data_IF_829854083086
#
_entry.id   IF_829854083086
#
_cell.length_a   1.000
_cell.length_b   1.000
_cell.length_c   1.000
_cell.angle_alpha   90.00
_cell.angle_beta   90.00
_cell.angle_gamma   90.00
#
_symmetry.space_group_name_H-M   'P 1'
#
loop_
_entity.id
_entity.type
_entity.pdbx_description
1 polymer ?
#
# COMPACT_ATOMS: atom_id res chain seq x y z
N UNK A 1 -14.30 19.37 22.41
CA UNK A 1 -14.10 19.64 21.28
C UNK A 1 -12.34 19.08 20.95
N UNK A 2 -11.44 19.33 21.72
CA UNK A 2 -10.09 18.74 21.60
C UNK A 2 -10.17 17.41 20.98
N UNK A 3 -11.05 16.47 21.96
CA UNK A 3 -10.99 14.99 21.52
C UNK A 3 -11.78 14.88 20.49
N UNK A 4 -12.86 15.28 19.68
CA UNK A 4 -13.66 15.23 18.51
C UNK A 4 -12.61 15.16 17.56
N UNK A 5 -11.53 16.47 17.63
CA UNK A 5 -10.49 16.61 16.39
C UNK A 5 -9.57 15.43 16.89
N UNK A 6 -9.40 15.21 17.55
CA UNK A 6 -8.39 13.79 17.92
C UNK A 6 -8.65 12.72 17.08
N UNK A 7 -10.34 12.09 17.27
CA UNK A 7 -10.50 11.05 16.25
C UNK A 7 -11.09 11.14 15.03
N UNK A 8 -11.28 12.63 14.85
CA UNK A 8 -11.21 13.06 13.55
C UNK A 8 -9.78 12.89 12.61
N UNK A 9 -9.03 13.43 13.40
CA UNK A 9 -7.22 13.50 13.03
C UNK A 9 -6.54 11.72 12.74
N UNK A 10 -7.08 11.17 13.64
CA UNK A 10 -6.75 9.27 13.50
C UNK A 10 -7.51 8.91 12.21
N UNK A 11 -9.05 9.40 11.99
CA UNK A 11 -9.70 8.88 10.75
C UNK A 11 -9.00 9.13 8.89
N UNK A 12 -8.97 10.35 9.53
CA UNK A 12 -7.90 11.88 8.19
C UNK A 12 -7.02 10.85 7.90
N UNK A 13 -5.98 10.41 8.97
CA UNK A 13 -4.91 9.88 9.04
C UNK A 13 -4.72 8.44 8.70
N UNK A 14 -5.71 7.92 8.70
CA UNK A 14 -5.62 6.33 8.46
C UNK A 14 -6.40 6.83 6.69
N UNK A 15 -7.05 7.15 6.54
CA UNK A 15 -7.73 7.42 4.87
C UNK A 15 -6.72 7.84 4.35
N UNK A 16 -5.96 8.61 4.70
CA UNK A 16 -5.20 9.14 3.91
C UNK A 16 -3.92 7.99 3.32
N UNK A 17 -3.83 7.04 4.38
CA UNK A 17 -2.54 6.23 4.55
C UNK A 17 -3.49 4.75 3.49
N UNK A 18 -5.08 4.54 4.01
CA UNK A 18 -5.37 3.62 2.52
C UNK A 18 -5.58 4.55 1.16
N UNK A 19 -5.72 5.72 0.59
CA UNK A 19 -5.94 5.99 -0.34
C UNK A 19 -4.36 5.99 -0.76
N UNK A 20 -3.04 6.38 -0.50
CA UNK A 20 -2.03 6.24 -0.78
C UNK A 20 -1.74 4.40 -1.09
N UNK A 21 -1.83 3.54 -0.57
CA UNK A 21 -1.82 2.39 -0.79
C UNK A 21 -2.45 1.80 -1.43
N UNK A 22 -3.69 2.49 -2.05
CA UNK A 22 -4.72 1.43 -3.03
C UNK A 22 -3.89 2.26 -4.22
N UNK A 23 -3.52 3.68 -4.28
CA UNK A 23 -2.45 4.65 -5.63
C UNK A 23 -1.49 3.62 -5.74
N UNK A 24 -0.69 2.96 -4.81
CA UNK A 24 0.09 2.40 -5.23
C UNK A 24 0.30 0.99 -5.86
N UNK A 25 -0.98 0.26 -5.31
CA UNK A 25 -1.14 -1.16 -6.20
C UNK A 25 -2.13 -1.00 -7.12
N UNK A 26 -2.74 -0.12 -7.76
CA UNK A 26 -3.04 0.53 -8.94
C UNK A 26 -1.96 1.11 -9.64
N UNK A 27 -1.28 1.39 -9.53
CA UNK A 27 -0.11 1.88 -10.57
C UNK A 27 0.77 1.12 -10.95
N UNK A 28 1.08 0.20 -9.93
CA UNK A 28 1.14 -1.20 -10.15
C UNK A 28 1.11 -1.80 -10.82
N UNK A 29 0.15 -2.47 -10.38
CA UNK A 29 -0.69 -3.41 -11.50
C UNK A 29 -0.76 -2.68 -12.78
N UNK A 30 -1.30 -1.44 -13.35
CA UNK A 30 -1.00 -0.74 -14.26
C UNK A 30 -0.36 -0.51 -15.33
N UNK A 31 1.03 -0.38 -14.63
CA UNK A 31 1.69 0.19 -15.35
C UNK A 31 3.27 -1.11 -15.36
N UNK A 32 2.38 -2.44 -14.90
CA UNK A 32 3.72 -3.55 -15.24
C UNK A 32 3.55 -4.22 -16.41
N UNK A 33 2.57 -4.12 -17.16
CA UNK A 33 2.18 -4.84 -18.92
C UNK A 33 3.55 -3.87 -19.20
N UNK A 34 3.30 -2.26 -19.29
CA UNK A 34 4.17 -1.17 -20.49
C UNK A 34 5.49 -1.40 -20.07
N UNK A 35 5.81 -1.58 -18.68
CA UNK A 35 7.49 -1.41 -18.12
C UNK A 35 7.72 -2.83 -18.71
N UNK A 36 7.34 -4.11 -19.11
CA UNK A 36 7.74 -5.49 -19.38
C UNK A 36 8.21 -5.62 -21.05
N UNK A 37 6.57 -4.83 -21.37
CA UNK A 37 6.73 -4.87 -22.87
C UNK A 37 7.51 -3.67 -23.84
N UNK A 38 7.60 -2.82 -23.13
CA UNK A 38 8.51 -1.26 -24.02
C UNK A 38 9.93 -1.15 -23.24
N UNK A 39 9.91 -1.25 -22.16
CA UNK A 39 11.33 -1.30 -21.19
C UNK A 39 12.05 -2.64 -21.64
N UNK A 40 11.81 -4.10 -21.38
CA UNK A 40 12.04 -5.22 -21.25
C UNK A 40 12.09 -5.79 -21.88
N UNK A 41 11.01 -5.52 -23.22
CA UNK A 41 10.80 -6.00 -24.47
C UNK A 41 10.59 -7.45 -24.48
N UNK A 42 9.81 -7.88 -23.14
CA UNK A 42 9.76 -9.20 -22.83
C UNK A 42 8.09 -8.98 -22.40
N UNK A 43 6.76 -9.28 -23.16
CA UNK A 43 5.49 -8.84 -22.81
C UNK A 43 5.11 -10.48 -22.06
N UNK A 44 5.74 -11.72 -22.76
CA UNK A 44 5.23 -12.66 -22.17
C UNK A 44 5.94 -12.91 -20.52
N UNK A 45 6.78 -12.24 -19.70
CA UNK A 45 7.20 -11.94 -18.56
C UNK A 45 6.02 -11.60 -17.48
N UNK A 46 5.18 -10.87 -17.96
CA UNK A 46 4.04 -10.29 -17.50
C UNK A 46 3.32 -11.68 -16.57
N UNK A 47 3.20 -12.35 -17.32
CA UNK A 47 2.24 -14.17 -16.67
C UNK A 47 3.41 -14.21 -15.32
N UNK A 48 4.43 -14.45 -15.71
CA UNK A 48 5.41 -15.10 -14.97
C UNK A 48 5.47 -14.13 -13.53
N UNK A 49 5.95 -12.61 -13.92
CA UNK A 49 5.98 -11.48 -13.11
C UNK A 49 4.09 -11.51 -11.65
N UNK A 50 3.32 -11.55 -12.62
CA UNK A 50 1.87 -11.88 -12.33
C UNK A 50 1.98 -13.06 -11.23
N UNK A 51 2.30 -14.13 -11.27
CA UNK A 51 2.74 -15.31 -10.13
C UNK A 51 3.70 -14.57 -9.00
N UNK A 52 4.43 -14.46 -9.48
CA UNK A 52 5.60 -14.10 -8.56
C UNK A 52 4.68 -13.16 -7.46
N UNK A 53 3.74 -12.09 -7.83
CA UNK A 53 3.48 -11.34 -6.83
C UNK A 53 1.89 -12.00 -6.26
N UNK A 54 1.20 -13.10 -7.00
CA UNK A 54 0.86 -13.55 -6.69
C UNK A 54 0.36 -15.03 -5.49
N UNK A 55 1.30 -15.72 -6.22
CA UNK A 55 1.73 -17.35 -5.34
C UNK A 55 1.93 -17.02 -3.88
N UNK A 56 3.11 -16.59 -4.03
CA UNK A 56 4.09 -16.10 -2.88
C UNK A 56 2.87 -15.42 -1.68
N UNK A 57 1.73 -14.63 -1.82
CA UNK A 57 1.08 -14.47 -0.61
C UNK A 57 0.64 -15.14 0.32
N UNK A 58 -0.33 -16.46 -0.70
CA UNK A 58 -0.68 -17.81 0.30
C UNK A 58 0.03 -17.98 1.00
N UNK A 59 1.40 -18.40 1.17
CA UNK A 59 2.62 -18.55 2.47
C UNK A 59 3.26 -17.45 2.52
N UNK A 60 3.18 -16.22 2.16
CA UNK A 60 3.99 -15.54 2.99
C UNK A 60 3.16 -14.76 3.99
N UNK A 61 1.90 -14.55 3.85
CA UNK A 61 0.76 -13.92 4.96
C UNK A 61 0.61 -14.43 6.40
N UNK A 62 0.69 -16.17 6.01
CA UNK A 62 0.33 -16.89 7.47
C UNK A 62 1.83 -16.61 8.38
N UNK A 63 3.39 -16.71 7.35
CA UNK A 63 4.51 -16.74 7.60
C UNK A 63 5.09 -15.13 8.51
N UNK A 64 4.14 -14.26 7.97
CA UNK A 64 4.34 -12.73 8.39
C UNK A 64 3.69 -13.05 9.84
N UNK A 65 3.14 -13.29 10.68
CA UNK A 65 2.02 -13.45 11.94
C UNK A 65 2.85 -13.43 12.73
N UNK A 66 4.13 -14.75 12.86
CA UNK A 66 4.80 -14.53 14.47
C UNK A 66 6.04 -13.39 14.32
N UNK A 67 6.27 -13.19 13.09
CA UNK A 67 7.16 -11.95 13.03
C UNK A 67 6.41 -10.60 13.20
N UNK A 68 5.13 -10.12 12.88
CA UNK A 68 4.64 -8.99 13.48
C UNK A 68 4.13 -9.10 14.71
N UNK A 69 4.06 -10.74 15.47
CA UNK A 69 3.44 -10.96 16.79
C UNK A 69 4.31 -10.19 17.51
N UNK A 70 5.73 -9.87 17.24
CA UNK A 70 6.75 -9.68 18.26
C UNK A 70 7.40 -8.43 17.75
N UNK A 71 7.02 -7.57 16.25
CA UNK A 71 7.41 -6.64 16.31
C UNK A 71 5.87 -5.11 16.51
N UNK A 72 5.06 -5.87 16.56
CA UNK A 72 4.15 -5.01 16.12
C UNK A 72 3.60 -4.63 14.87
N UNK A 73 1.75 -4.52 15.15
CA UNK A 73 1.83 -4.19 13.56
C UNK A 73 1.96 -3.04 12.52
N UNK A 74 2.34 -1.70 13.43
CA UNK A 74 2.75 -0.53 12.63
C UNK A 74 4.10 -1.08 12.41
N UNK A 75 4.72 -1.68 13.38
CA UNK A 75 6.16 -1.90 12.45
C UNK A 75 6.73 -2.80 11.52
N UNK A 76 6.03 -3.63 11.41
CA UNK A 76 5.46 -4.58 10.76
C UNK A 76 5.02 -4.11 9.19
N UNK A 77 3.91 -3.60 9.33
CA UNK A 77 3.68 -2.98 8.11
C UNK A 77 4.46 -2.28 7.33
N UNK A 78 5.43 -0.84 8.30
CA UNK A 78 6.46 -0.21 8.07
C UNK A 78 7.97 -0.95 7.34
N UNK A 79 8.29 -2.12 8.05
CA UNK A 79 8.91 -2.80 7.37
C UNK A 79 8.63 -3.84 6.42
N UNK A 80 7.52 -3.95 5.80
CA UNK A 80 7.17 -4.62 4.82
C UNK A 80 6.91 -3.46 3.31
N UNK A 81 6.62 -2.11 3.39
CA UNK A 81 6.37 -0.97 3.02
C UNK A 81 7.80 -0.77 2.56
N UNK A 82 9.09 -0.68 3.17
CA UNK A 82 10.53 -0.73 3.14
C UNK A 82 11.12 -1.87 2.17
N UNK A 83 10.46 -3.08 2.29
CA UNK A 83 10.82 -3.96 1.36
C UNK A 83 10.03 -3.67 0.08
N UNK A 84 9.15 -3.52 0.28
CA UNK A 84 8.10 -3.04 -1.32
C UNK A 84 9.02 -1.58 -2.12
N UNK A 85 9.73 -1.11 -1.33
CA UNK A 85 10.71 -0.03 -1.93
C UNK A 85 11.78 -0.48 -2.39
N UNK A 86 12.44 -1.42 -1.51
CA UNK A 86 13.38 -2.12 -1.72
C UNK A 86 13.59 -2.30 -3.22
N UNK A 87 12.28 -3.51 -3.31
CA UNK A 87 12.19 -4.17 -4.65
C UNK A 87 11.73 -3.63 -6.04
N UNK A 88 11.45 -2.40 -5.58
CA UNK A 88 11.50 -1.07 -6.60
C UNK A 88 12.53 -0.82 -7.17
N UNK A 89 13.37 -0.49 -6.36
CA UNK A 89 15.09 0.08 -6.28
C UNK A 89 15.69 -0.88 -6.97
N UNK A 90 15.51 -1.95 -6.75
CA UNK A 90 16.51 -3.53 -7.67
C UNK A 90 15.80 -3.56 -8.62
N UNK A 91 14.32 -3.24 -9.51
CA UNK A 91 14.01 -3.40 -10.47
C UNK A 91 14.67 -1.86 -11.41
N UNK A 92 14.56 -0.71 -10.66
CA UNK A 92 14.57 0.78 -11.66
C UNK A 92 16.10 0.74 -11.49
N UNK A 93 17.36 -0.43 -10.92
CA UNK A 93 18.77 -0.32 -11.09
C UNK A 93 18.80 -1.21 -12.54
N UNK A 94 18.84 -2.16 -12.26
CA UNK A 94 18.92 -3.52 -12.67
C UNK A 94 17.71 -3.94 -14.46
N UNK A 95 16.43 -3.17 -14.30
CA UNK A 95 15.21 -3.95 -14.54
C UNK A 95 15.43 -3.72 -16.63
N UNK A 96 16.42 -2.48 -17.09
CA UNK A 96 16.03 -2.44 -18.11
C UNK A 96 17.08 -2.95 -18.67
N UNK A 97 18.30 -3.62 -18.08
CA UNK A 97 19.59 -4.91 -18.91
C UNK A 97 19.31 -6.16 -18.05
N UNK A 98 18.38 -6.33 -17.33
CA UNK A 98 18.33 -7.85 -16.74
C UNK A 98 16.92 -8.15 -16.44
N UNK A 99 15.95 -9.21 -16.86
CA UNK A 99 15.28 -9.85 -16.37
C UNK A 99 15.35 -10.55 -15.15
N UNK A 100 16.10 -10.81 -14.62
CA UNK A 100 16.50 -11.57 -13.78
C UNK A 100 16.58 -10.60 -12.23
N UNK A 101 17.07 -9.09 -12.44
CA UNK A 101 16.82 -8.03 -11.88
C UNK A 101 15.30 -7.53 -11.49
N UNK A 102 14.38 -7.60 -12.36
CA UNK A 102 12.70 -7.87 -12.28
C UNK A 102 12.18 -8.78 -11.73
N UNK A 103 12.70 -9.79 -11.25
CA UNK A 103 11.63 -11.22 -10.92
C UNK A 103 12.48 -10.91 -9.12
N UNK A 104 13.99 -11.10 -9.09
CA UNK A 104 14.30 -10.81 -7.55
C UNK A 104 13.75 -9.91 -6.79
N UNK A 105 13.33 -8.13 -8.16
CA UNK A 105 12.84 -7.02 -7.31
C UNK A 105 11.12 -7.86 -6.53
N UNK A 106 10.55 -8.41 -7.84
CA UNK A 106 9.25 -8.80 -7.87
C UNK A 106 9.25 -9.52 -6.39
N UNK A 107 10.08 -10.51 -6.19
CA UNK A 107 10.49 -11.16 -4.97
C UNK A 107 10.48 -10.67 -3.85
N UNK A 108 11.36 -9.39 -3.91
CA UNK A 108 11.39 -8.86 -2.66
C UNK A 108 9.71 -8.06 -2.33
N UNK A 109 9.12 -7.02 -3.47
CA UNK A 109 7.83 -6.90 -3.50
C UNK A 109 7.27 -7.48 -3.01
N UNK A 110 6.95 -8.86 -3.59
CA UNK A 110 6.03 -9.89 -2.71
C UNK A 110 6.05 -10.05 -1.21
N UNK A 111 7.28 -10.41 -0.75
CA UNK A 111 7.59 -10.15 0.62
C UNK A 111 7.29 -8.64 1.52
N UNK A 112 7.76 -7.67 0.73
CA UNK A 112 6.53 -6.76 1.71
C UNK A 112 5.54 -6.72 1.48
N UNK A 113 4.69 -6.98 0.69
CA UNK A 113 3.00 -6.88 -0.15
C UNK A 113 2.36 -8.21 1.04
N UNK A 114 3.21 -9.08 1.50
CA UNK A 114 2.77 -10.18 2.62
C UNK A 114 2.03 -9.44 4.12
N UNK A 115 2.67 -7.98 4.69
CA UNK A 115 2.53 -7.41 5.73
C UNK A 115 1.40 -6.65 5.62
N UNK A 116 1.17 -6.12 4.37
CA UNK A 116 -0.78 -5.55 4.27
C UNK A 116 -1.81 -5.47 4.79
N UNK A 117 -2.19 -6.84 4.87
CA UNK A 117 -2.75 -7.40 5.80
C UNK A 117 -3.09 -6.95 7.19
N UNK A 118 -1.94 -5.93 7.88
CA UNK A 118 -1.90 -5.75 9.39
C UNK A 118 -2.61 -4.13 8.98
N UNK A 119 -3.26 -3.51 8.07
CA UNK A 119 -3.55 -2.41 7.71
C UNK A 119 -4.95 -3.06 8.26
N UNK A 120 -5.58 -3.75 7.55
CA UNK A 120 -7.27 -3.80 8.63
C UNK A 120 -7.42 -3.98 10.04
N UNK A 121 -6.68 -4.75 11.07
CA UNK A 121 -6.45 -4.68 12.31
C UNK A 121 -6.04 -3.15 12.61
N UNK A 122 -5.05 -2.49 12.08
CA UNK A 122 -5.14 -1.14 12.34
C UNK A 122 -6.07 -0.34 12.30
N UNK A 123 -7.07 -0.25 11.24
CA UNK A 123 -8.19 0.19 11.03
C UNK A 123 -9.59 -0.09 12.08
N UNK A 124 -9.78 -1.25 12.67
CA UNK A 124 -10.76 -1.80 13.82
C UNK A 124 -9.95 -1.37 14.82
N UNK A 125 -8.70 -1.27 15.30
CA UNK A 125 -7.94 -0.39 16.51
C UNK A 125 -8.58 1.22 16.32
N UNK A 126 -8.93 1.94 15.45
CA UNK A 126 -9.39 3.25 15.08
C UNK A 126 -10.94 3.62 15.27
N UNK A 127 -11.45 1.96 15.32
CA UNK A 127 -12.99 2.08 15.04
C UNK A 127 -13.03 2.47 17.42
N UNK A 128 -12.39 0.72 17.56
CA UNK A 128 -12.77 0.90 19.31
C UNK A 128 -11.77 2.27 19.91
N UNK A 129 -10.76 3.09 19.51
CA UNK A 129 -10.25 4.22 20.13
C UNK A 129 -11.54 5.19 19.73
N UNK A 130 -12.07 5.67 18.75
CA UNK A 130 -13.60 6.44 18.77
C UNK A 130 -14.52 6.05 19.74
N UNK A 131 -15.18 4.81 19.97
CA UNK A 131 -16.19 3.94 20.46
C UNK A 131 -15.43 4.72 22.02
N UNK A 132 -14.12 4.45 22.35
CA UNK A 132 -13.84 4.73 24.08
C UNK A 132 -13.79 6.22 24.00
N UNK A 133 -13.47 7.06 22.93
CA UNK A 133 -14.06 8.29 23.16
C UNK A 133 -15.02 9.13 23.33
N UNK A 134 -15.96 8.66 22.49
CA UNK A 134 -17.08 9.27 22.24
C UNK A 134 -18.41 8.47 22.74
N UNK A 135 -18.49 7.62 23.16
CA UNK A 135 -19.29 6.54 24.02
C UNK A 135 -20.14 5.85 22.99
N UNK A 136 -20.02 5.95 21.56
CA UNK A 136 -20.94 4.92 21.23
C UNK A 136 -19.52 4.81 19.68
N UNK A 137 -20.09 3.27 19.11
CA UNK A 137 -19.37 2.67 18.36
C UNK A 137 -19.88 3.46 16.83
N UNK A 138 -19.03 3.60 16.32
CA UNK A 138 -19.04 4.12 14.64
C UNK A 138 -18.44 3.43 13.41
N UNK A 139 -18.47 2.00 13.49
CA UNK A 139 -17.54 0.96 12.59
C UNK A 139 -18.45 1.18 11.19
N UNK A 140 -19.30 1.49 10.99
CA UNK A 140 -20.27 1.95 9.54
C UNK A 140 -19.50 3.19 8.75
N UNK A 141 -19.44 3.94 9.94
CA UNK A 141 -18.88 5.19 8.79
C UNK A 141 -17.57 5.38 8.67
N UNK A 142 -16.87 4.84 9.27
CA UNK A 142 -15.40 4.45 9.56
C UNK A 142 -14.95 3.40 8.44
N UNK A 143 -15.64 2.29 8.34
CA UNK A 143 -15.53 1.53 7.09
C UNK A 143 -15.68 1.70 5.44
N UNK A 144 -17.07 2.90 5.86
CA UNK A 144 -17.63 3.49 4.54
C UNK A 144 -16.23 4.42 3.97
N UNK A 145 -15.89 5.15 5.00
CA UNK A 145 -14.41 5.86 4.79
C UNK A 145 -13.28 5.59 4.03
N UNK A 146 -13.39 3.81 4.48
CA UNK A 146 -12.35 3.61 4.09
C UNK A 146 -11.98 3.30 2.90
N UNK A 147 -13.84 2.16 2.55
CA UNK A 147 -14.07 1.96 1.33
C UNK A 147 -14.19 3.35 0.32
N UNK A 148 -14.40 4.38 0.49
CA UNK A 148 -14.47 5.60 -0.59
C UNK A 148 -13.13 5.93 -0.69
N UNK A 149 -11.97 5.94 0.18
CA UNK A 149 -10.60 6.34 0.24
C UNK A 149 -10.14 5.65 -0.75
N UNK A 150 -10.56 4.13 -0.46
CA UNK A 150 -9.09 3.26 -0.91
C UNK A 150 -9.98 2.88 -2.42
N UNK A 151 -11.30 3.41 -3.24
CA UNK A 151 -11.89 3.68 -4.77
C UNK A 151 -11.56 4.73 -5.23
N UNK A 152 -11.09 5.98 -4.31
CA UNK A 152 -10.33 7.23 -4.43
C UNK A 152 -8.95 6.73 -4.85
N UNK A 153 -8.25 6.51 -4.31
CA UNK A 153 -6.96 5.59 -4.50
C UNK A 153 -6.89 5.46 -5.66
N UNK A 154 -7.63 4.13 -5.45
CA UNK A 154 -7.62 3.36 -6.89
C UNK A 154 -7.78 3.92 -8.55
N UNK A 155 -8.90 4.81 -8.62
CA UNK A 155 -9.01 5.65 -9.36
C UNK A 155 -7.84 7.01 -10.17
N UNK A 156 -7.48 7.70 -9.18
CA UNK A 156 -6.52 8.37 -9.00
C UNK A 156 -5.15 7.93 -9.31
N UNK A 157 -4.66 6.64 -8.16
CA UNK A 157 -3.73 5.40 -9.34
C UNK A 157 -3.62 5.25 -10.80
N UNK A 158 -4.71 4.87 -10.85
CA UNK A 158 -5.11 4.61 -12.71
C UNK A 158 -5.13 5.88 -13.60
N UNK A 159 -5.45 7.15 -13.13
CA UNK A 159 -5.33 8.57 -14.05
C UNK A 159 -4.13 8.72 -14.02
N UNK A 160 -3.35 8.67 -13.31
CA UNK A 160 -1.91 9.40 -13.33
C UNK A 160 -1.05 8.07 -14.10
N UNK A 161 -1.37 7.21 -14.09
CA UNK A 161 -0.51 6.21 -15.02
C UNK A 161 -0.68 6.69 -16.56
N UNK A 162 -2.70 6.99 -16.52
CA UNK A 162 -2.77 7.33 -17.66
C UNK A 162 -2.14 8.60 -18.31
N UNK A 163 -1.96 9.40 -17.68
CA UNK A 163 -1.56 11.24 -17.95
C UNK A 163 -0.19 10.95 -17.87
N UNK A 164 0.63 10.45 -17.23
CA UNK A 164 1.96 10.74 -17.42
C UNK A 164 2.44 9.84 -18.87
N UNK A 165 1.65 9.07 -19.11
CA UNK A 165 2.05 7.61 -19.96
C UNK A 165 1.88 8.83 -21.83
N UNK A 166 0.60 9.45 -21.34
CA UNK A 166 0.38 10.18 -22.67
C UNK A 166 1.05 11.73 -22.44
N UNK A 167 1.33 12.40 -21.48
CA UNK A 167 1.88 13.51 -21.20
C UNK A 167 3.64 12.73 -21.89
N UNK A 168 4.36 11.79 -21.45
CA UNK A 168 5.35 11.29 -22.31
C UNK A 168 5.36 10.79 -23.94
N UNK A 169 3.82 11.13 -23.99
CA UNK A 169 3.91 11.14 -25.50
C UNK A 169 4.13 9.27 -26.16
N UNK A 170 3.33 8.65 -25.25
CA UNK A 170 3.27 6.78 -25.17
C UNK A 170 1.74 6.71 -26.67
N UNK A 171 2.43 6.01 -27.55
CA UNK A 171 1.43 5.77 -28.59
C UNK A 171 0.97 4.03 -28.80
N UNK A 172 0.00 3.89 -28.06
CA UNK A 172 -0.23 2.36 -28.33
C UNK A 172 -0.30 1.87 -29.53
N UNK A 173 -0.01 2.41 -30.67
CA UNK A 173 -0.03 1.88 -32.10
C UNK A 173 1.49 1.53 -32.72
N UNK A 174 2.53 2.19 -31.94
CA UNK A 174 3.24 2.38 -32.69
C UNK A 174 5.03 0.53 -31.96
N UNK A 175 4.93 0.70 -32.46
CA UNK A 175 6.17 -0.95 -32.36
C UNK A 175 7.24 -0.83 -31.34
N UNK A 176 7.94 0.98 -31.83
CA UNK A 176 8.59 1.14 -30.40
C UNK A 176 8.50 2.60 -30.43
N UNK A 177 8.70 2.56 -28.96
CA UNK A 177 8.49 3.41 -28.30
C UNK A 177 9.58 4.99 -27.85
N UNK A 178 8.54 6.05 -27.89
CA UNK A 178 9.88 6.84 -28.01
C UNK A 178 10.50 7.02 -26.51
N UNK A 179 12.07 7.55 -26.69
CA UNK A 179 12.73 7.56 -25.19
C UNK A 179 12.22 8.26 -24.29
N UNK A 180 11.33 9.41 -24.44
CA UNK A 180 10.46 9.88 -23.54
C UNK A 180 9.35 8.90 -22.79
N UNK A 181 8.97 8.25 -24.06
CA UNK A 181 7.36 6.90 -23.28
C UNK A 181 7.75 6.30 -22.27
N UNK A 182 9.11 6.12 -22.95
CA UNK A 182 10.05 4.74 -22.09
C UNK A 182 10.82 5.29 -20.62
N UNK A 183 10.90 6.73 -20.60
CA UNK A 183 11.34 7.30 -19.23
C UNK A 183 9.76 7.73 -18.46
N UNK A 184 8.58 7.72 -19.10
CA UNK A 184 7.64 7.81 -18.60
C UNK A 184 6.99 6.37 -17.80
N UNK A 185 7.00 5.63 -18.25
CA UNK A 185 6.74 4.32 -18.45
C UNK A 185 7.75 3.46 -16.94
N UNK A 186 9.36 4.11 -16.85
CA UNK A 186 10.08 4.06 -15.93
C UNK A 186 9.27 5.08 -14.67
N UNK A 187 9.20 5.82 -15.11
CA UNK A 187 8.30 6.90 -13.74
C UNK A 187 7.35 6.33 -12.67
N UNK A 188 6.30 5.83 -13.99
CA UNK A 188 5.15 5.59 -13.15
C UNK A 188 5.08 4.09 -12.85
N UNK A 189 6.42 2.95 -13.34
CA UNK A 189 6.51 1.95 -12.13
C UNK A 189 7.36 1.75 -11.30
N UNK A 190 8.44 2.74 -11.61
CA UNK A 190 9.72 2.40 -10.45
C UNK A 190 9.13 3.62 -9.49
N UNK A 191 9.62 5.13 -10.39
CA UNK A 191 9.91 6.36 -9.60
C UNK A 191 8.50 6.49 -8.52
N UNK A 192 7.36 6.27 -9.03
CA UNK A 192 5.93 7.19 -8.86
C UNK A 192 5.36 6.17 -6.84
N UNK A 193 5.78 4.83 -7.40
CA UNK A 193 5.76 3.98 -6.18
C UNK A 193 6.78 4.00 -5.33
N UNK A 194 7.69 4.61 -5.05
CA UNK A 194 8.65 4.25 -4.13
C UNK A 194 8.53 5.88 -3.24
N UNK A 195 8.15 7.34 -4.56
CA UNK A 195 7.38 8.08 -3.39
C UNK A 195 6.72 8.23 -2.38
N UNK A 196 5.37 7.26 -2.89
CA UNK A 196 4.24 6.92 -2.61
C UNK A 196 4.28 5.57 -1.26
N UNK A 197 5.28 5.22 -1.49
CA UNK A 197 5.75 4.03 -0.37
C UNK A 197 6.44 5.49 0.35
N UNK A 198 7.53 5.90 0.36
CA UNK A 198 8.33 6.73 1.61
C UNK A 198 6.89 7.76 2.39
N UNK A 199 5.82 8.76 1.40
CA UNK A 199 5.01 8.70 2.35
C UNK A 199 4.15 8.28 2.80
N UNK A 200 3.10 7.00 2.71
CA UNK A 200 3.28 6.06 3.57
C UNK A 200 4.12 5.74 4.83
N UNK A 201 5.19 5.12 4.57
CA UNK A 201 6.23 5.91 5.95
C UNK A 201 6.01 6.59 6.71
N UNK A 202 6.12 7.96 6.29
CA UNK A 202 6.43 8.91 7.20
C UNK A 202 5.03 9.33 7.71
N UNK A 203 3.62 9.14 6.97
CA UNK A 203 2.26 9.13 7.21
C UNK A 203 2.31 8.05 8.63
N UNK A 204 2.68 6.58 8.63
CA UNK A 204 2.69 5.73 9.37
C UNK A 204 3.86 5.90 10.80
N UNK A 205 4.84 6.46 10.26
CA UNK A 205 5.32 7.23 11.63
C UNK A 205 4.66 7.94 12.83
N UNK A 206 3.59 8.59 12.32
CA UNK A 206 3.03 9.33 13.55
C UNK A 206 1.76 8.98 14.19
N UNK A 207 1.83 7.39 13.54
CA UNK A 207 0.81 6.65 14.15
C UNK A 207 1.01 5.73 15.35
N UNK A 208 0.47 6.67 16.59
CA UNK A 208 0.73 5.80 18.21
C UNK A 208 -0.21 4.89 18.62
N UNK A 209 -1.19 4.94 18.20
CA UNK A 209 -2.47 4.40 18.93
C UNK A 209 -2.56 3.08 19.74
N UNK A 210 -1.34 2.32 18.58
CA UNK A 210 -0.75 0.71 18.83
C UNK A 210 -0.11 0.97 20.46
N UNK A 211 0.74 1.84 20.77
CA UNK A 211 1.13 1.52 22.78
C UNK A 211 -0.40 2.24 23.63
N UNK A 212 -1.59 2.80 23.07
CA UNK A 212 -2.29 2.92 23.87
C UNK A 212 -3.41 1.68 23.80
N UNK A 213 -3.06 1.52 23.17
CA UNK A 213 -4.51 0.35 22.65
C UNK A 213 -5.01 -1.07 23.65
N UNK A 214 -3.74 -1.41 24.49
CA UNK A 214 -4.49 -2.48 25.31
C UNK A 214 -5.56 -1.92 27.26
N UNK A 215 -5.31 -0.31 26.71
CA UNK A 215 -5.50 0.12 27.84
C UNK A 215 -6.88 0.76 27.41
N UNK A 216 -6.97 1.10 25.96
CA UNK A 216 -8.72 1.24 25.79
C UNK A 216 -9.74 0.00 26.07
N UNK A 217 -8.97 -1.05 25.46
CA UNK A 217 -9.68 -2.46 25.18
C UNK A 217 -10.17 -2.56 26.50
N UNK A 218 -8.97 -2.51 27.31
CA UNK A 218 -9.59 -3.18 29.02
C UNK A 218 -10.34 -1.86 29.16
N UNK A 219 -10.72 -0.94 29.28
CA UNK A 219 -11.70 0.22 29.61
C UNK A 219 -13.04 -0.12 28.96
N UNK A 220 -12.94 -0.73 28.07
CA UNK A 220 -14.02 -0.50 26.77
C UNK A 220 -14.94 -1.97 27.47
N UNK A 221 -14.04 -2.90 27.98
CA UNK A 221 -14.39 -4.38 28.35
C UNK A 221 -15.43 -3.95 29.74
N UNK A 222 -14.69 -3.74 30.56
CA UNK A 222 -15.39 -2.40 31.95
C UNK A 222 -16.55 -1.83 31.93
N UNK A 223 -16.65 -0.95 31.20
CA UNK A 223 -18.00 -0.17 30.99
C UNK A 223 -18.97 -1.53 30.02
N UNK A 224 -18.94 -2.02 29.49
CA UNK A 224 -20.02 -2.66 28.75
C UNK A 224 -19.98 -3.92 29.52
N UNK A 225 -19.20 -3.96 30.74
CA UNK A 225 -19.65 -4.88 31.46
C UNK A 225 -20.73 -4.31 32.89
N UNK A 226 -20.79 -3.10 32.90
CA UNK A 226 -21.23 -1.99 34.02
C UNK A 226 -22.85 -1.93 33.13
N UNK A 227 -22.63 -1.90 31.62
CA UNK A 227 -24.13 -1.62 30.68
C UNK A 227 -25.08 -2.74 30.60
N UNK A 228 -24.55 -3.90 31.30
CA UNK A 228 -25.30 -5.31 31.08
C UNK A 228 -26.02 -5.89 32.75
#
# INVERSE_FOLDING_TARGET
MLFAAMSAYLLVYYTNYAHVNAAVISLNMGSMFYYLAYVCGKPQSVAVVGMILSMPMLFLIPLSKPVIAKTGMKNGLIGGILLMTLGRVVVGLGGSTSLMAVYIGSVIFAVGCSTQWCSYPLLCNTVEYGEWQNGYRQEGLIMSVNSFGSKCGTALGTAFCGWILAWAGYNGAAEVQTASALTGIMIVYVVLPIVLNILCVIILSFYKLEKQYPTIVKELEERHQKEK
#
